data_IF_656088394610
#
_entry.id   IF_656088394610
#
_cell.length_a   1.000
_cell.length_b   1.000
_cell.length_c   1.000
_cell.angle_alpha   90.00
_cell.angle_beta   90.00
_cell.angle_gamma   90.00
#
_symmetry.space_group_name_H-M   'P 1'
#
loop_
_entity.id
_entity.type
_entity.pdbx_description
1 polymer ?
#
# COMPACT_ATOMS: atom_id res chain seq x y z
N UNK A 1 -14.56 -6.42 -13.62
CA UNK A 1 -15.22 -5.86 -14.50
C UNK A 1 -15.44 -6.96 -15.73
N UNK A 2 -15.62 -7.23 -16.41
CA UNK A 2 -15.26 -8.12 -17.71
C UNK A 2 -14.48 -7.48 -18.80
N UNK A 3 -13.29 -8.03 -19.62
CA UNK A 3 -12.37 -7.43 -20.06
C UNK A 3 -12.54 -6.53 -21.66
N UNK A 4 -13.64 -7.24 -21.98
CA UNK A 4 -14.68 -6.93 -23.26
C UNK A 4 -15.04 -4.85 -23.17
N UNK A 5 -15.58 -4.71 -21.82
CA UNK A 5 -15.96 -3.89 -21.14
C UNK A 5 -15.24 -2.32 -20.13
N UNK A 6 -14.07 -3.41 -19.69
CA UNK A 6 -12.83 -2.26 -18.82
C UNK A 6 -12.63 -1.41 -19.72
N UNK A 7 -12.02 -0.36 -19.18
CA UNK A 7 -11.07 0.59 -20.18
C UNK A 7 -9.79 -0.12 -19.41
N UNK A 8 -9.09 0.41 -20.04
CA UNK A 8 -7.48 -0.02 -19.39
C UNK A 8 -7.08 0.59 -17.83
N UNK A 9 -7.45 1.93 -17.75
CA UNK A 9 -7.57 2.70 -16.67
C UNK A 9 -7.87 2.76 -15.57
N UNK A 10 -9.30 1.57 -15.93
CA UNK A 10 -10.14 1.08 -14.87
C UNK A 10 -9.35 -0.02 -14.05
N UNK A 11 -9.18 -0.77 -15.39
CA UNK A 11 -8.63 -2.08 -14.54
C UNK A 11 -7.12 -2.25 -13.56
N UNK A 12 -6.44 -0.59 -14.11
CA UNK A 12 -5.43 -0.36 -13.23
C UNK A 12 -5.61 -0.04 -11.98
N UNK A 13 -6.84 0.60 -11.48
CA UNK A 13 -7.24 1.27 -10.56
C UNK A 13 -7.59 0.11 -9.63
N UNK A 14 -8.39 -0.86 -10.50
CA UNK A 14 -9.08 -2.27 -9.35
C UNK A 14 -8.14 -3.20 -9.28
N UNK A 15 -6.92 -3.40 -9.72
CA UNK A 15 -6.09 -4.21 -10.01
C UNK A 15 -5.35 -4.65 -8.43
N UNK A 16 -5.08 -5.64 -8.32
CA UNK A 16 -4.42 -6.21 -7.19
C UNK A 16 -3.31 -5.71 -6.98
N UNK A 17 -2.26 -4.97 -7.98
CA UNK A 17 -1.12 -4.56 -6.97
C UNK A 17 -1.60 -3.16 -6.58
N UNK A 18 -2.64 -2.16 -7.88
CA UNK A 18 -3.34 -1.38 -7.45
C UNK A 18 -4.20 -1.24 -5.35
N UNK A 19 -4.87 -1.93 -5.33
CA UNK A 19 -5.18 -2.46 -4.33
C UNK A 19 -4.38 -2.55 -2.83
N UNK A 20 -3.22 -3.37 -3.08
CA UNK A 20 -1.80 -3.82 -2.12
C UNK A 20 -1.22 -2.51 -1.72
N UNK A 21 -1.03 -1.71 -3.25
CA UNK A 21 0.04 -0.43 -2.84
C UNK A 21 -1.10 0.86 -1.95
N UNK A 22 -1.96 0.61 -2.19
CA UNK A 22 -2.92 1.53 -1.43
C UNK A 22 -3.13 0.95 0.27
N UNK A 23 -3.13 -0.35 0.14
CA UNK A 23 -3.30 -0.57 1.26
C UNK A 23 -1.59 -0.45 2.18
N UNK A 24 -0.68 -1.07 1.51
CA UNK A 24 0.65 -0.45 2.21
C UNK A 24 0.89 1.33 2.90
N UNK A 25 0.06 2.23 1.44
CA UNK A 25 0.20 3.59 2.03
C UNK A 25 -0.47 3.99 3.14
N UNK A 26 -1.89 3.45 3.01
CA UNK A 26 -2.78 3.53 4.25
C UNK A 26 -2.54 2.91 5.47
N UNK A 27 -1.83 1.96 5.78
CA UNK A 27 -1.29 1.20 7.03
C UNK A 27 0.43 2.05 7.52
N UNK A 28 1.33 2.50 6.41
CA UNK A 28 2.12 3.56 6.82
C UNK A 28 1.55 4.37 7.15
N UNK A 29 1.07 5.53 6.82
CA UNK A 29 -0.16 6.29 7.33
C UNK A 29 -0.34 6.43 8.94
N UNK A 30 -1.36 5.24 9.11
CA UNK A 30 -1.39 5.10 10.40
C UNK A 30 -0.61 4.72 11.47
N UNK A 31 0.59 3.94 10.95
CA UNK A 31 1.52 3.85 11.91
C UNK A 31 2.54 5.06 12.15
N UNK A 32 2.42 5.90 11.53
CA UNK A 32 2.88 7.73 11.60
C UNK A 32 1.99 8.08 12.68
N UNK A 33 1.13 8.00 12.18
CA UNK A 33 -0.53 8.59 13.19
C UNK A 33 -0.20 7.96 14.46
N UNK A 34 0.34 6.64 14.63
CA UNK A 34 0.12 6.15 15.68
C UNK A 34 2.04 6.42 16.80
N UNK A 35 2.79 6.26 16.11
CA UNK A 35 3.99 7.08 16.48
C UNK A 35 4.01 8.72 17.15
N UNK A 36 3.16 9.45 16.44
CA UNK A 36 2.67 10.73 16.84
C UNK A 36 2.27 10.66 18.02
N UNK A 37 1.22 9.95 18.46
CA UNK A 37 1.05 9.74 19.88
C UNK A 37 1.29 8.53 20.81
N UNK A 38 2.39 8.45 20.49
CA UNK A 38 3.21 7.45 21.28
C UNK A 38 2.77 6.08 21.13
N UNK A 39 2.21 5.71 20.79
CA UNK A 39 1.46 4.25 21.03
C UNK A 39 3.05 3.26 20.10
N UNK A 40 3.59 3.57 19.24
CA UNK A 40 4.97 2.80 18.71
C UNK A 40 5.86 3.94 18.71
N UNK A 41 7.17 2.95 19.05
CA UNK A 41 8.61 3.85 18.90
C UNK A 41 8.32 4.26 17.22
N UNK A 42 8.86 5.84 17.35
CA UNK A 42 9.25 6.01 16.39
C UNK A 42 9.88 5.92 15.07
N UNK A 43 11.11 5.20 16.09
CA UNK A 43 12.18 4.59 15.20
C UNK A 43 11.50 3.19 14.81
N UNK A 44 10.45 2.11 14.72
CA UNK A 44 9.52 1.68 14.13
C UNK A 44 9.02 2.21 13.14
N UNK A 45 8.52 3.15 13.23
CA UNK A 45 7.63 3.88 12.32
C UNK A 45 8.70 4.08 10.72
N UNK A 46 9.48 4.44 11.32
CA UNK A 46 10.65 5.15 10.15
C UNK A 46 11.26 3.71 9.97
N UNK A 47 11.36 2.83 10.04
CA UNK A 47 12.19 1.87 9.73
C UNK A 47 10.84 0.94 8.66
N UNK A 48 9.62 0.66 9.06
CA UNK A 48 8.64 0.11 8.56
C UNK A 48 8.68 1.29 6.98
N UNK A 49 8.48 2.41 7.05
CA UNK A 49 8.67 3.29 5.56
C UNK A 49 10.20 2.79 4.74
N UNK A 50 11.17 2.51 5.22
CA UNK A 50 12.42 2.65 4.93
C UNK A 50 12.71 1.34 3.97
N UNK A 51 12.03 0.36 4.73
CA UNK A 51 11.61 -1.52 3.96
C UNK A 51 10.43 -1.41 3.86
N UNK A 52 9.99 -0.16 3.46
CA UNK A 52 8.36 -0.72 2.60
C UNK A 52 8.61 -1.72 1.53
N UNK A 53 7.81 -2.64 1.20
CA UNK A 53 8.71 -3.52 -0.24
C UNK A 53 7.71 -2.30 -1.36
N UNK A 54 8.62 -3.20 -2.02
CA UNK A 54 8.04 -2.95 -3.75
C UNK A 54 6.46 -3.52 -4.54
N UNK A 55 5.37 -3.02 -4.16
CA UNK A 55 4.55 -3.46 -4.83
C UNK A 55 4.18 -3.58 -6.17
N UNK A 56 4.78 -4.94 -6.59
CA UNK A 56 4.59 -5.06 -8.25
C UNK A 56 3.57 -6.37 -8.48
N UNK A 57 3.85 -7.10 -9.90
CA UNK A 57 3.17 -7.90 -10.03
C UNK A 57 3.61 -9.48 -9.27
N UNK A 58 5.13 -9.53 -9.39
CA UNK A 58 5.68 -10.66 -8.34
C UNK A 58 5.33 -10.63 -7.10
N UNK A 59 4.71 -9.86 -6.59
CA UNK A 59 4.85 -9.28 -5.04
C UNK A 59 3.30 -10.16 -4.95
N UNK A 60 2.60 -9.56 -6.03
CA UNK A 60 1.01 -10.19 -5.54
C UNK A 60 0.79 -11.58 -5.93
N UNK A 61 1.35 -12.15 -6.53
CA UNK A 61 1.54 -13.57 -7.49
C UNK A 61 3.03 -15.07 -6.86
#
# INVERSE_FOLDING_TARGET
MIERYSLPEMDAIFSDVARFSRYLDIELHALDGQAAVGVVPVAAAAACRARAPRIDEAFVH
#
